data_IF_176161063270
#
_entry.id   IF_176161063270
#
_cell.length_a   1.000
_cell.length_b   1.000
_cell.length_c   1.000
_cell.angle_alpha   90.00
_cell.angle_beta   90.00
_cell.angle_gamma   90.00
#
_symmetry.space_group_name_H-M   'P 1'
#
loop_
_entity.id
_entity.type
_entity.pdbx_description
1 polymer ?
#
# COMPACT_ATOMS: atom_id res chain seq x y z
N UNK A 1 41.39 -25.04 -26.49
CA UNK A 1 40.86 -23.87 -26.58
C UNK A 1 39.36 -24.17 -26.62
N UNK A 2 38.76 -24.21 -25.43
CA UNK A 2 37.33 -22.95 -25.49
C UNK A 2 36.48 -23.58 -25.84
N UNK A 3 35.57 -23.31 -25.36
CA UNK A 3 34.86 -21.99 -24.17
C UNK A 3 34.09 -22.69 -23.01
N UNK A 4 33.90 -22.21 -21.61
CA UNK A 4 32.85 -22.14 -20.72
C UNK A 4 32.37 -21.57 -20.84
N UNK A 5 30.70 -21.64 -20.80
CA UNK A 5 29.84 -20.25 -20.66
C UNK A 5 29.99 -19.81 -19.12
N UNK A 6 29.28 -18.56 -19.37
CA UNK A 6 29.01 -18.04 -17.81
C UNK A 6 28.33 -18.36 -16.92
N UNK A 7 28.88 -18.75 -15.31
CA UNK A 7 28.28 -18.66 -14.42
C UNK A 7 27.50 -17.18 -14.03
N UNK A 8 26.05 -17.01 -14.12
CA UNK A 8 25.48 -16.13 -13.57
C UNK A 8 24.86 -16.43 -12.29
N UNK A 9 24.52 -17.63 -11.96
CA UNK A 9 23.67 -18.04 -10.61
C UNK A 9 24.39 -17.95 -9.60
N UNK A 10 26.07 -18.20 -9.39
CA UNK A 10 26.59 -18.45 -8.21
C UNK A 10 26.63 -16.27 -7.29
N UNK A 11 27.04 -15.64 -7.66
CA UNK A 11 26.90 -14.29 -7.10
C UNK A 11 25.77 -13.74 -6.73
N UNK A 12 24.36 -14.52 -7.63
CA UNK A 12 23.02 -13.75 -7.47
C UNK A 12 22.98 -14.37 -5.78
N UNK A 13 23.31 -15.56 -5.46
CA UNK A 13 22.79 -16.02 -4.33
C UNK A 13 23.13 -15.62 -2.98
N UNK A 14 24.67 -15.01 -3.20
CA UNK A 14 25.58 -14.39 -1.91
C UNK A 14 25.12 -12.81 -1.79
N UNK A 15 24.99 -12.26 -3.36
CA UNK A 15 24.29 -11.59 -2.80
C UNK A 15 22.69 -10.63 -2.19
N UNK A 16 22.04 -11.72 -2.33
CA UNK A 16 20.87 -11.54 -2.22
C UNK A 16 21.07 -11.98 -0.48
N UNK A 17 21.94 -13.00 0.18
CA UNK A 17 22.19 -13.17 1.01
C UNK A 17 22.94 -11.73 1.83
N UNK A 18 23.77 -11.43 1.75
CA UNK A 18 24.30 -9.74 1.91
C UNK A 18 23.62 -8.76 2.25
N UNK A 19 22.13 -8.99 1.56
CA UNK A 19 21.52 -7.55 2.15
C UNK A 19 20.10 -7.82 2.93
N UNK A 20 19.55 -9.53 2.75
CA UNK A 20 19.42 -9.94 3.86
C UNK A 20 19.59 -10.34 5.23
N UNK A 21 21.03 -10.31 4.98
CA UNK A 21 22.19 -10.27 6.16
C UNK A 21 22.26 -8.96 6.97
N UNK A 22 22.25 -7.94 6.22
CA UNK A 22 22.47 -6.82 6.69
C UNK A 22 20.85 -6.07 7.51
N UNK A 23 19.56 -6.30 6.72
CA UNK A 23 18.53 -6.04 7.03
C UNK A 23 17.96 -7.19 8.37
N UNK A 24 18.52 -8.05 8.20
CA UNK A 24 18.73 -8.94 9.61
C UNK A 24 19.54 -8.37 10.72
N UNK A 25 20.52 -7.59 10.59
CA UNK A 25 21.28 -7.02 11.49
C UNK A 25 20.51 -6.08 12.41
N UNK A 26 19.57 -5.01 11.81
CA UNK A 26 18.91 -4.19 12.01
C UNK A 26 17.94 -5.18 13.06
N UNK A 27 17.01 -5.78 12.34
CA UNK A 27 15.69 -6.29 13.07
C UNK A 27 15.90 -7.73 13.22
N UNK A 28 16.31 -8.05 14.40
CA UNK A 28 16.96 -9.39 14.62
C UNK A 28 15.89 -11.02 15.37
N UNK A 29 14.83 -10.38 15.40
CA UNK A 29 13.19 -11.09 15.39
C UNK A 29 12.43 -11.03 14.63
N UNK A 30 11.95 -12.00 14.12
CA UNK A 30 10.58 -11.94 14.04
C UNK A 30 9.26 -11.50 14.44
N UNK A 31 8.71 -10.78 14.67
CA UNK A 31 7.52 -10.07 14.92
C UNK A 31 6.65 -11.12 15.50
N UNK A 32 6.17 -12.19 14.15
CA UNK A 32 5.34 -13.43 14.09
C UNK A 32 5.94 -14.32 13.27
N UNK A 33 5.35 -15.90 13.13
CA UNK A 33 5.80 -16.82 12.88
C UNK A 33 5.98 -16.58 11.11
N UNK A 34 4.86 -15.83 10.31
CA UNK A 34 4.27 -15.78 9.48
C UNK A 34 4.76 -14.62 8.77
N UNK A 35 5.73 -13.71 9.68
CA UNK A 35 6.48 -12.51 9.45
C UNK A 35 7.35 -13.03 8.14
N UNK A 36 7.50 -12.09 6.99
CA UNK A 36 7.82 -12.00 5.88
C UNK A 36 8.68 -10.70 5.41
N UNK A 37 8.57 -9.85 6.42
CA UNK A 37 9.33 -8.74 5.65
C UNK A 37 10.22 -8.24 5.30
N UNK A 38 11.09 -8.60 5.83
CA UNK A 38 12.50 -9.09 5.58
C UNK A 38 12.84 -9.40 3.98
N UNK A 39 12.50 -10.93 4.26
CA UNK A 39 12.24 -11.75 2.77
C UNK A 39 11.22 -10.88 1.65
N UNK A 40 10.61 -10.08 1.51
CA UNK A 40 10.20 -9.10 0.74
C UNK A 40 10.77 -8.15 0.00
N UNK A 41 11.42 -7.30 1.47
CA UNK A 41 12.32 -5.81 1.27
C UNK A 41 13.97 -6.66 0.62
N UNK A 42 14.15 -7.57 0.53
CA UNK A 42 15.11 -8.00 0.19
C UNK A 42 15.03 -8.29 -0.63
N UNK A 43 14.02 -9.46 -1.30
CA UNK A 43 13.82 -9.63 -3.02
C UNK A 43 13.63 -8.40 -3.53
N UNK A 44 12.98 -7.53 -3.58
CA UNK A 44 12.76 -5.75 -3.79
C UNK A 44 13.74 -5.37 -4.12
N UNK A 45 14.43 -5.35 -3.24
CA UNK A 45 15.75 -4.74 -3.32
C UNK A 45 17.00 -5.13 -4.29
N UNK A 46 16.99 -6.45 -4.19
CA UNK A 46 17.06 -7.09 -5.10
C UNK A 46 17.37 -6.99 -6.60
N UNK A 47 15.91 -7.11 -6.94
CA UNK A 47 15.20 -7.13 -8.37
C UNK A 47 15.85 -5.31 -8.54
N UNK A 48 15.44 -4.34 -7.22
CA UNK A 48 15.60 -2.98 -7.81
C UNK A 48 17.09 -2.56 -8.29
N UNK A 49 18.05 -2.86 -7.79
CA UNK A 49 19.69 -3.00 -7.79
C UNK A 49 19.77 -3.31 -9.51
N UNK A 50 19.11 -4.90 -9.32
CA UNK A 50 19.14 -5.06 -10.89
C UNK A 50 18.77 -4.93 -12.18
N UNK A 51 17.70 -3.82 -11.81
CA UNK A 51 16.88 -2.73 -12.77
C UNK A 51 18.04 -1.65 -13.16
N UNK A 52 18.54 -1.29 -11.54
CA UNK A 52 19.49 -0.05 -11.65
C UNK A 52 20.40 -0.28 -12.82
N UNK A 53 21.36 -1.31 -12.77
CA UNK A 53 22.37 -1.93 -13.21
C UNK A 53 21.80 -2.10 -14.60
N UNK A 54 21.04 -2.84 -15.01
CA UNK A 54 20.82 -2.18 -16.57
C UNK A 54 20.31 -1.41 -17.09
N UNK A 55 20.01 -0.39 -16.46
CA UNK A 55 19.55 1.14 -16.66
C UNK A 55 20.90 2.33 -16.90
N UNK A 56 21.58 2.15 -15.94
CA UNK A 56 22.69 3.26 -15.76
C UNK A 56 24.08 2.01 -15.44
N UNK A 57 24.16 1.38 -15.69
CA UNK A 57 25.58 0.67 -15.40
C UNK A 57 25.99 0.23 -13.97
N UNK A 58 27.19 -0.42 -13.72
CA UNK A 58 27.39 -1.04 -12.60
C UNK A 58 27.96 -0.33 -11.63
N UNK A 59 28.78 0.75 -11.93
CA UNK A 59 29.42 1.86 -11.12
C UNK A 59 28.15 2.79 -10.55
N UNK A 60 27.09 2.95 -10.80
CA UNK A 60 26.20 3.25 -9.95
C UNK A 60 25.29 2.84 -9.48
N UNK A 61 25.13 1.20 -9.88
CA UNK A 61 24.20 0.09 -8.78
C UNK A 61 25.82 0.24 -7.51
N UNK A 62 27.10 0.28 -7.60
CA UNK A 62 27.73 -0.27 -6.39
C UNK A 62 27.68 1.35 -5.76
N UNK A 63 27.43 2.47 -6.34
CA UNK A 63 27.76 3.14 -5.63
C UNK A 63 26.18 3.39 -4.50
N UNK A 64 24.92 2.84 -5.27
CA UNK A 64 23.93 3.48 -4.44
C UNK A 64 23.69 1.92 -3.36
N UNK A 65 24.77 0.86 -3.14
CA UNK A 65 24.36 -0.65 -2.26
C UNK A 65 25.61 0.01 -1.49
N UNK A 66 26.66 0.72 -1.82
CA UNK A 66 27.63 1.62 -0.88
C UNK A 66 27.01 2.23 0.37
N UNK A 67 26.64 3.23 -0.43
CA UNK A 67 25.31 4.40 0.56
C UNK A 67 24.41 3.59 1.64
N UNK A 68 23.75 2.73 0.83
CA UNK A 68 22.76 1.85 1.44
C UNK A 68 23.43 0.98 2.46
N UNK A 69 24.69 0.72 2.31
CA UNK A 69 25.43 -0.25 3.36
C UNK A 69 26.28 0.63 4.36
N UNK A 70 26.56 2.07 4.32
CA UNK A 70 27.05 2.96 5.07
C UNK A 70 26.00 3.57 6.00
N UNK A 71 24.34 3.63 5.33
CA UNK A 71 23.78 4.11 5.99
C UNK A 71 23.15 3.34 7.41
N UNK A 72 23.51 1.99 6.91
CA UNK A 72 22.93 0.60 7.28
C UNK A 72 23.63 0.72 8.56
N UNK A 73 24.89 0.82 8.49
CA UNK A 73 26.03 0.60 9.44
C UNK A 73 26.07 1.83 10.53
N UNK A 74 25.54 3.07 10.20
CA UNK A 74 24.88 4.22 10.53
C UNK A 74 23.98 3.70 11.46
N UNK A 75 22.71 3.30 11.40
CA UNK A 75 21.97 2.88 11.98
C UNK A 75 21.66 1.93 13.07
N UNK A 76 22.89 1.19 12.86
CA UNK A 76 23.19 -0.05 13.82
C UNK A 76 24.59 0.58 15.01
N UNK A 77 25.53 1.17 14.45
CA UNK A 77 26.33 1.37 15.69
C UNK A 77 26.33 3.06 15.96
N UNK A 78 25.20 3.98 15.47
CA UNK A 78 25.40 5.28 15.61
C UNK A 78 26.70 6.59 15.44
N UNK A 79 27.54 5.68 14.59
CA UNK A 79 28.61 6.27 14.77
C UNK A 79 28.57 7.56 13.54
N UNK A 80 29.03 8.49 14.23
CA UNK A 80 28.70 10.16 13.32
C UNK A 80 29.72 10.06 11.91
N UNK A 81 30.87 9.47 12.45
CA UNK A 81 32.37 9.19 11.15
C UNK A 81 31.28 8.66 9.82
N UNK A 82 30.55 7.62 10.04
CA UNK A 82 29.61 7.04 9.40
C UNK A 82 28.66 7.87 8.50
N UNK A 83 28.59 8.76 9.19
CA UNK A 83 27.46 10.09 8.50
C UNK A 83 28.24 10.79 7.43
N UNK A 84 29.55 11.20 7.85
CA UNK A 84 30.54 12.30 7.30
C UNK A 84 30.89 11.22 6.18
N UNK A 85 31.55 10.00 6.35
CA UNK A 85 31.72 9.15 5.06
C UNK A 85 30.67 9.42 4.09
N UNK A 86 28.98 9.28 4.56
CA UNK A 86 28.07 9.29 3.76
C UNK A 86 28.02 10.72 3.07
N UNK A 87 28.02 11.95 3.41
CA UNK A 87 28.00 13.23 3.17
C UNK A 87 29.24 13.33 2.42
N UNK A 88 30.37 12.44 2.59
CA UNK A 88 31.72 12.81 1.32
C UNK A 88 31.41 12.35 0.45
N UNK A 89 30.65 10.60 0.27
CA UNK A 89 30.53 9.94 -0.95
C UNK A 89 29.15 11.23 -1.51
N UNK A 90 28.21 11.28 -0.76
CA UNK A 90 26.96 12.10 -1.44
C UNK A 90 27.51 13.74 -2.26
N UNK A 91 27.95 14.44 -1.42
CA UNK A 91 28.68 15.49 -2.05
C UNK A 91 29.93 15.40 -3.28
N UNK A 92 30.56 14.44 -3.35
CA UNK A 92 31.49 14.05 -4.60
C UNK A 92 31.01 13.75 -6.11
N UNK A 93 29.54 13.79 -5.85
CA UNK A 93 28.90 13.42 -7.21
C UNK A 93 28.21 14.50 -7.92
N UNK A 94 28.34 13.99 -9.00
CA UNK A 94 28.07 15.17 -9.91
C UNK A 94 26.25 15.77 -9.94
N UNK A 95 25.96 16.62 -10.31
CA UNK A 95 24.24 16.93 -10.37
C UNK A 95 23.64 15.85 -11.09
N UNK A 96 24.07 15.17 -12.09
CA UNK A 96 23.32 13.94 -12.90
C UNK A 96 23.15 12.83 -11.87
N UNK A 97 24.35 12.28 -11.72
CA UNK A 97 24.59 11.36 -10.74
C UNK A 97 23.64 11.43 -9.39
N UNK A 98 23.63 12.60 -8.26
CA UNK A 98 23.03 13.08 -7.48
C UNK A 98 21.44 13.12 -7.75
N UNK A 99 21.29 13.39 -8.47
CA UNK A 99 19.75 12.94 -9.27
C UNK A 99 18.89 11.89 -9.09
N UNK A 100 19.96 10.82 -10.05
CA UNK A 100 19.67 9.16 -9.60
C UNK A 100 19.94 8.93 -8.42
N UNK A 101 20.53 9.06 -7.70
CA UNK A 101 21.09 8.09 -6.31
C UNK A 101 19.59 8.97 -5.91
N UNK A 102 19.70 9.83 -5.60
CA UNK A 102 18.00 10.47 -4.49
C UNK A 102 17.06 9.64 -5.23
N UNK A 103 16.72 9.97 -6.32
CA UNK A 103 15.39 8.91 -6.78
C UNK A 103 15.55 7.36 -6.37
N UNK A 104 17.03 6.94 -6.44
CA UNK A 104 17.17 5.12 -6.05
C UNK A 104 16.11 4.96 -4.39
N UNK A 105 17.12 6.16 -3.66
CA UNK A 105 16.60 5.78 -2.52
C UNK A 105 15.23 6.14 -2.07
N UNK A 106 14.72 7.09 -2.82
CA UNK A 106 12.99 7.44 -2.81
C UNK A 106 12.08 6.04 -3.01
N UNK A 107 12.82 5.25 -4.60
CA UNK A 107 12.75 4.36 -4.87
C UNK A 107 12.17 3.16 -4.28
N UNK A 108 13.31 3.25 -3.43
CA UNK A 108 13.53 1.92 -2.42
C UNK A 108 12.50 1.90 -1.44
N UNK A 109 12.55 3.18 -0.54
CA UNK A 109 11.39 3.30 0.14
C UNK A 109 10.17 3.09 0.09
N UNK A 110 9.97 3.32 -1.12
CA UNK A 110 8.45 3.17 -1.68
C UNK A 110 8.13 1.17 -1.88
N UNK A 111 9.50 0.73 -2.70
CA UNK A 111 9.23 -0.19 -2.28
C UNK A 111 9.43 -1.26 -0.57
N UNK A 112 9.86 -0.64 -0.13
CA UNK A 112 9.78 -1.29 1.51
C UNK A 112 8.50 -1.06 2.03
N UNK A 113 7.89 0.33 1.94
CA UNK A 113 6.67 0.46 2.42
C UNK A 113 5.87 -0.37 1.73
N UNK A 114 5.58 -0.47 0.47
CA UNK A 114 4.66 -1.74 -0.44
C UNK A 114 4.90 -3.18 0.63
N UNK A 115 6.23 -3.54 0.65
CA UNK A 115 6.56 -4.87 1.18
C UNK A 115 5.73 -4.45 2.65
N UNK A 116 6.19 -3.69 3.11
CA UNK A 116 5.38 -3.53 4.56
C UNK A 116 3.57 -3.60 4.52
N UNK A 117 3.00 -2.99 3.62
CA UNK A 117 1.81 -3.36 3.23
C UNK A 117 1.00 -4.11 2.76
N UNK A 118 1.92 -5.47 2.16
CA UNK A 118 1.53 -6.82 1.88
C UNK A 118 1.90 -7.35 3.16
N UNK A 119 2.94 -7.33 3.91
CA UNK A 119 2.89 -8.05 5.11
C UNK A 119 1.93 -7.38 6.43
N UNK A 120 1.17 -6.28 6.11
CA UNK A 120 0.28 -6.05 6.73
C UNK A 120 -1.06 -6.52 6.56
N UNK A 121 -1.53 -6.48 5.71
CA UNK A 121 -2.57 -7.08 4.77
C UNK A 121 -2.71 -8.81 4.77
N UNK A 122 -1.69 -9.47 5.29
CA UNK A 122 -1.66 -11.08 4.88
C UNK A 122 -0.86 -11.29 6.19
N UNK A 123 -0.65 -10.88 7.36
CA UNK A 123 -0.52 -11.21 9.00
C UNK A 123 -1.39 -11.73 9.34
N UNK A 124 -1.63 -12.70 9.53
CA UNK A 124 -2.45 -13.61 10.80
C UNK A 124 -2.35 -12.81 11.87
N UNK A 125 -4.08 -12.29 12.30
CA UNK A 125 -4.42 -12.09 13.36
C UNK A 125 -3.98 -12.69 14.32
N UNK A 126 -3.37 -12.44 15.68
CA UNK A 126 -3.30 -13.33 17.16
C UNK A 126 -4.44 -13.61 17.70
N UNK A 127 -4.77 -14.56 18.19
CA UNK A 127 -5.75 -14.97 19.12
C UNK A 127 -5.60 -14.34 20.04
N UNK A 128 -5.04 -14.50 21.14
CA UNK A 128 -4.33 -14.27 22.29
C UNK A 128 -4.33 -13.20 22.70
N UNK A 129 -5.21 -12.46 23.03
CA UNK A 129 -5.42 -11.02 23.56
C UNK A 129 -5.51 -11.09 24.89
N UNK A 130 -4.64 -9.82 25.59
CA UNK A 130 -5.32 -9.68 27.01
C UNK A 130 -6.92 -9.50 27.42
N UNK A 131 -7.67 -8.62 26.39
CA UNK A 131 -8.91 -8.63 26.56
C UNK A 131 -8.98 -6.85 27.21
N UNK A 132 -7.40 -6.19 27.52
CA UNK A 132 -7.73 -5.01 27.51
C UNK A 132 -7.67 -3.54 26.78
N UNK A 133 -7.49 -2.37 27.22
CA UNK A 133 -7.39 -1.18 26.16
C UNK A 133 -6.28 -1.08 25.60
N UNK A 134 -4.86 -1.92 25.97
CA UNK A 134 -3.93 -1.76 24.81
C UNK A 134 -4.26 -2.74 23.84
N UNK A 135 -4.81 -3.47 23.81
CA UNK A 135 -5.29 -4.57 22.77
C UNK A 135 -5.40 -3.75 21.69
N UNK A 136 -6.44 -2.83 21.74
CA UNK A 136 -6.77 -1.59 21.12
C UNK A 136 -6.01 -0.66 19.98
N UNK A 137 -4.70 -0.91 20.64
CA UNK A 137 -3.87 0.02 20.00
C UNK A 137 -2.58 -0.45 19.29
N UNK A 138 -2.87 -1.58 18.90
CA UNK A 138 -2.18 -2.08 17.90
C UNK A 138 -3.54 -3.19 16.65
N UNK A 139 -3.11 -3.11 15.37
CA UNK A 139 -3.84 -3.88 14.23
C UNK A 139 -3.85 -5.38 14.61
N UNK A 140 -2.82 -5.73 15.14
CA UNK A 140 -2.08 -7.22 15.63
C UNK A 140 -3.51 -7.67 16.47
N UNK A 141 -3.61 -7.26 17.53
CA UNK A 141 -4.70 -7.17 18.85
C UNK A 141 -6.04 -6.62 18.55
N UNK A 142 -6.27 -5.29 17.77
CA UNK A 142 -7.38 -4.98 17.88
C UNK A 142 -8.40 -5.79 17.48
N UNK A 143 -9.39 -5.38 18.05
CA UNK A 143 -10.68 -6.00 18.18
C UNK A 143 -11.41 -5.68 16.52
N UNK A 144 -11.86 -7.08 16.18
CA UNK A 144 -12.94 -6.98 14.81
C UNK A 144 -14.08 -6.36 14.96
N UNK A 145 -15.23 -6.37 14.10
CA UNK A 145 -16.11 -6.01 14.38
C UNK A 145 -17.31 -7.36 15.10
N UNK A 146 -16.54 -8.39 15.39
CA UNK A 146 -17.60 -9.21 15.50
C UNK A 146 -17.23 -9.44 16.96
N UNK A 147 -15.66 -9.67 17.49
CA UNK A 147 -15.74 -9.44 18.62
C UNK A 147 -15.66 -8.21 19.23
N UNK A 148 -15.97 -7.07 18.57
CA UNK A 148 -16.39 -6.10 19.49
C UNK A 148 -18.09 -5.96 19.82
N UNK A 149 -18.76 -6.52 19.02
CA UNK A 149 -20.17 -6.77 19.26
C UNK A 149 -20.56 -7.72 20.59
N UNK A 150 -19.67 -8.68 20.20
CA UNK A 150 -19.78 -10.33 21.56
C UNK A 150 -19.25 -9.48 22.94
N UNK A 151 -18.32 -8.92 22.49
CA UNK A 151 -18.53 -8.03 23.86
C UNK A 151 -19.17 -7.14 24.38
N UNK A 152 -19.41 -6.38 24.05
CA UNK A 152 -21.40 -5.16 23.69
C UNK A 152 -22.23 -6.13 24.71
N UNK A 153 -22.20 -7.44 23.84
CA UNK A 153 -23.58 -8.02 24.13
C UNK A 153 -23.21 -9.30 25.51
N UNK A 154 -22.07 -9.78 25.88
CA UNK A 154 -21.39 -10.43 26.82
C UNK A 154 -20.73 -10.13 27.69
N UNK A 155 -19.92 -8.97 27.71
CA UNK A 155 -19.67 -8.17 28.85
C UNK A 155 -20.13 -6.97 29.18
N UNK A 156 -20.60 -5.97 28.66
CA UNK A 156 -21.54 -5.40 28.84
C UNK A 156 -23.20 -5.45 28.96
N UNK A 157 -23.63 -6.32 28.95
CA UNK A 157 -25.12 -6.96 28.86
C UNK A 157 -25.27 -6.00 28.04
N UNK A 158 -25.50 -5.25 27.00
CA UNK A 158 -26.25 -4.87 26.00
C UNK A 158 -27.41 -5.77 25.15
N UNK A 159 -28.13 -5.28 24.52
CA UNK A 159 -29.02 -6.00 24.12
C UNK A 159 -28.64 -6.27 22.53
N UNK A 160 -28.99 -7.42 22.21
CA UNK A 160 -28.59 -7.64 20.34
C UNK A 160 -29.33 -6.27 19.42
N UNK A 161 -30.09 -6.12 20.08
CA UNK A 161 -31.71 -4.88 19.77
C UNK A 161 -31.02 -3.52 19.66
N UNK A 162 -30.21 -3.19 20.96
CA UNK A 162 -29.81 -1.86 21.13
C UNK A 162 -28.53 -1.75 20.55
N UNK A 163 -27.83 -2.61 20.68
CA UNK A 163 -26.57 -2.68 19.28
C UNK A 163 -26.96 -2.64 18.00
N UNK A 164 -27.94 -3.17 17.42
CA UNK A 164 -28.29 -2.88 16.17
C UNK A 164 -28.82 -1.61 15.80
N UNK A 165 -29.58 -1.30 16.71
CA UNK A 165 -30.16 0.17 16.71
C UNK A 165 -29.27 1.67 16.76
N UNK A 166 -28.49 1.20 17.49
CA UNK A 166 -27.55 2.76 17.90
C UNK A 166 -26.37 1.77 16.38
N UNK A 167 -26.72 1.01 15.49
CA UNK A 167 -25.67 1.26 14.17
C UNK A 167 -26.26 1.69 13.40
N UNK A 168 -27.89 1.74 13.40
CA UNK A 168 -28.44 2.09 12.22
C UNK A 168 -28.26 3.49 12.21
N UNK A 169 -28.03 4.23 13.63
CA UNK A 169 -27.61 5.93 13.72
C UNK A 169 -26.61 6.00 13.82
N UNK A 170 -25.52 4.98 13.96
CA UNK A 170 -24.09 5.38 13.70
C UNK A 170 -23.72 6.22 12.26
N UNK A 171 -22.98 7.19 12.07
CA UNK A 171 -22.22 7.69 10.81
C UNK A 171 -20.76 8.22 11.27
N UNK A 172 -19.63 7.34 10.39
CA UNK A 172 -18.69 8.24 10.46
C UNK A 172 -18.39 8.24 8.97
N UNK A 173 -17.54 10.27 9.28
CA UNK A 173 -17.34 10.69 8.35
C UNK A 173 -15.72 10.67 8.17
N UNK A 174 -15.07 10.39 6.83
CA UNK A 174 -13.76 10.31 6.85
C UNK A 174 -13.87 11.26 5.52
N UNK A 175 -13.09 12.78 6.25
CA UNK A 175 -13.00 14.06 5.48
C UNK A 175 -11.41 13.61 5.11
N UNK A 176 -10.66 13.45 3.36
CA UNK A 176 -10.25 12.99 2.68
C UNK A 176 -9.16 14.79 2.70
N UNK A 177 -8.07 14.26 2.97
CA UNK A 177 -7.47 16.36 2.69
C UNK A 177 -5.97 15.95 1.65
N UNK A 178 -5.93 17.49 0.94
CA UNK A 178 -4.30 17.08 0.29
C UNK A 178 -3.43 16.36 0.80
N UNK A 179 -2.37 15.94 0.09
CA UNK A 179 -1.18 15.32 0.60
C UNK A 179 0.17 16.44 0.40
N UNK A 180 0.72 16.78 1.98
CA UNK A 180 1.23 18.14 1.48
C UNK A 180 2.58 17.92 0.62
N UNK A 181 3.18 16.82 0.75
CA UNK A 181 4.42 16.70 -0.40
C UNK A 181 4.68 15.75 -1.36
N UNK A 182 3.09 15.21 -2.00
CA UNK A 182 2.99 14.01 -2.90
C UNK A 182 1.91 13.76 -3.16
N UNK A 183 1.24 14.31 -4.31
CA UNK A 183 0.17 13.51 -5.17
C UNK A 183 0.50 12.55 -6.01
N UNK A 184 0.94 11.21 -5.23
CA UNK A 184 1.04 9.62 -5.96
C UNK A 184 -0.07 9.76 -7.04
N UNK A 185 0.59 10.01 -8.72
CA UNK A 185 -0.12 9.54 -9.65
C UNK A 185 -0.80 7.78 -9.11
N UNK A 186 -2.11 7.97 -10.04
CA UNK A 186 -3.06 6.41 -10.12
C UNK A 186 -2.25 5.55 -10.92
N UNK A 187 -1.59 6.19 -11.95
CA UNK A 187 -0.45 4.83 -12.79
C UNK A 187 0.14 4.01 -11.65
N UNK A 188 0.69 5.07 -10.37
CA UNK A 188 1.48 4.84 -9.50
C UNK A 188 0.70 3.36 -8.86
N UNK A 189 -0.23 4.08 -8.22
CA UNK A 189 -1.05 2.97 -7.20
C UNK A 189 -1.48 1.63 -7.95
N UNK A 190 -1.97 1.59 -8.99
CA UNK A 190 -2.41 0.75 -9.79
C UNK A 190 -1.03 -0.35 -9.88
N UNK A 191 0.24 0.63 -10.20
CA UNK A 191 1.52 -0.74 -10.49
C UNK A 191 1.84 -1.35 -9.18
N UNK A 192 1.49 -0.30 -8.01
CA UNK A 192 1.41 -1.48 -6.16
C UNK A 192 0.64 -1.82 -6.13
N UNK A 193 -0.59 -1.89 -6.48
CA UNK A 193 -2.16 -2.83 -6.70
C UNK A 193 -1.39 -3.75 -7.43
N UNK A 194 -0.51 -4.38 -8.28
CA UNK A 194 -0.60 -5.42 -9.24
C UNK A 194 0.66 -5.95 -8.28
N UNK A 195 1.52 -5.58 -7.37
CA UNK A 195 2.79 -6.34 -6.97
C UNK A 195 1.98 -7.26 -5.69
N UNK A 196 0.91 -7.93 -5.76
CA UNK A 196 0.29 -8.76 -5.18
C UNK A 196 1.37 -10.12 -5.81
N UNK A 197 2.24 -9.85 -6.50
CA UNK A 197 2.88 -11.06 -7.11
C UNK A 197 3.87 -11.36 -5.86
N UNK A 198 4.27 -10.78 -5.09
CA UNK A 198 4.94 -10.71 -3.63
C UNK A 198 4.68 -12.41 -2.86
N UNK A 199 3.03 -12.22 -2.84
CA UNK A 199 2.35 -13.06 -1.79
C UNK A 199 2.26 -14.58 -2.80
N UNK A 200 2.49 -14.26 -4.01
CA UNK A 200 2.04 -15.50 -5.52
C UNK A 200 3.39 -16.18 -5.05
N UNK A 201 4.61 -15.35 -5.21
CA UNK A 201 6.40 -15.74 -5.47
C UNK A 201 6.55 -16.77 -3.94
N UNK A 202 5.63 -15.95 -2.85
CA UNK A 202 5.94 -16.99 -1.94
C UNK A 202 5.24 -18.42 -1.41
N UNK A 203 4.27 -18.34 -2.30
CA UNK A 203 3.02 -19.48 -1.81
C UNK A 203 3.75 -20.49 -2.00
N UNK A 204 3.07 -21.58 -1.31
CA UNK A 204 3.71 -23.33 -1.41
C UNK A 204 4.59 -23.61 -2.37
N UNK A 205 3.22 -23.70 -3.27
CA UNK A 205 2.75 -24.71 -4.23
C UNK A 205 2.91 -23.57 -5.46
N UNK A 206 3.76 -23.17 -5.96
CA UNK A 206 4.33 -22.54 -7.17
C UNK A 206 4.82 -23.43 -7.98
N UNK A 207 4.93 -23.32 -9.38
CA UNK A 207 6.02 -24.18 -10.21
C UNK A 207 7.26 -23.50 -10.57
N UNK A 208 7.97 -23.87 -10.94
CA UNK A 208 9.22 -23.31 -11.50
C UNK A 208 8.95 -21.95 -12.22
N UNK A 209 8.16 -22.68 -13.20
CA UNK A 209 7.79 -21.80 -14.45
C UNK A 209 6.71 -20.39 -13.89
N UNK A 210 5.97 -20.40 -13.40
CA UNK A 210 5.01 -19.79 -12.72
C UNK A 210 5.62 -18.88 -12.03
N UNK A 211 7.14 -18.90 -10.76
CA UNK A 211 7.77 -18.34 -10.55
C UNK A 211 8.71 -17.22 -10.85
N UNK A 212 8.89 -18.06 -11.81
CA UNK A 212 9.88 -17.53 -13.44
C UNK A 212 9.04 -16.43 -13.50
N UNK A 213 7.56 -16.44 -14.47
CA UNK A 213 6.99 -15.28 -15.33
C UNK A 213 6.41 -14.52 -14.36
N UNK A 214 6.32 -14.77 -12.64
CA UNK A 214 5.90 -14.03 -11.95
C UNK A 214 7.32 -12.95 -11.45
N UNK A 215 8.39 -13.42 -11.11
CA UNK A 215 9.71 -12.49 -10.98
C UNK A 215 10.15 -11.67 -12.48
N UNK A 216 9.86 -12.22 -13.78
CA UNK A 216 10.09 -11.23 -14.76
C UNK A 216 8.81 -10.18 -14.71
N UNK A 217 7.56 -10.41 -14.06
CA UNK A 217 6.58 -9.62 -14.25
C UNK A 217 6.78 -8.34 -12.99
N UNK A 218 7.27 -8.73 -11.76
CA UNK A 218 7.95 -7.87 -10.43
C UNK A 218 8.95 -7.24 -11.43
N UNK A 219 10.26 -7.95 -11.83
CA UNK A 219 10.87 -6.88 -12.77
C UNK A 219 10.70 -5.47 -13.46
N UNK A 220 9.83 -6.15 -14.51
CA UNK A 220 9.32 -5.00 -15.58
C UNK A 220 8.30 -4.07 -14.66
N UNK A 221 7.60 -4.48 -13.28
CA UNK A 221 6.71 -3.08 -13.02
C UNK A 221 7.66 -2.45 -11.88
N UNK A 222 8.85 -3.17 -11.35
CA UNK A 222 9.70 -2.04 -11.22
C UNK A 222 10.59 -1.41 -11.59
N UNK A 223 10.78 -1.83 -12.99
CA UNK A 223 11.28 -0.74 -13.97
C UNK A 223 10.27 0.11 -14.51
N UNK A 224 8.95 -0.62 -14.43
CA UNK A 224 7.94 0.42 -14.89
C UNK A 224 7.94 1.66 -14.26
N UNK A 225 7.90 1.62 -12.99
CA UNK A 225 7.59 2.89 -11.53
C UNK A 225 8.81 3.59 -11.56
N UNK A 226 10.32 3.08 -11.39
CA UNK A 226 11.55 3.95 -11.55
C UNK A 226 11.45 4.52 -12.68
N UNK A 227 11.32 4.09 -14.18
CA UNK A 227 11.05 4.70 -15.12
C UNK A 227 10.09 6.15 -15.60
N UNK A 228 9.04 5.81 -14.34
CA UNK A 228 7.91 6.95 -14.05
C UNK A 228 8.13 8.02 -12.96
N UNK A 229 8.79 9.40 -13.56
CA UNK A 229 8.77 10.21 -12.68
C UNK A 229 8.34 10.01 -11.60
N UNK A 230 8.21 9.56 -10.39
CA UNK A 230 7.01 10.41 -9.15
C UNK A 230 7.23 11.71 -8.78
N UNK A 231 8.34 12.49 -8.89
CA UNK A 231 8.39 13.74 -8.43
C UNK A 231 7.92 14.39 -9.47
N UNK A 232 6.52 14.89 -9.70
CA UNK A 232 6.57 15.81 -10.81
C UNK A 232 7.31 17.41 -11.00
N UNK A 233 7.86 17.47 -12.07
CA UNK A 233 9.04 18.85 -12.36
C UNK A 233 8.26 20.16 -11.92
N UNK A 234 6.81 20.25 -11.97
CA UNK A 234 5.65 21.32 -11.52
C UNK A 234 4.68 20.85 -10.14
N UNK A 235 4.52 21.96 -9.60
CA UNK A 235 3.15 21.70 -8.42
C UNK A 235 2.18 21.43 -9.06
N UNK A 236 1.46 20.40 -8.73
CA UNK A 236 -0.16 20.41 -8.54
C UNK A 236 -0.64 21.14 -8.51
N UNK A 237 -1.61 21.37 -9.15
CA UNK A 237 -2.91 22.10 -9.34
C UNK A 237 -3.52 21.54 -8.52
N UNK A 238 -4.38 22.24 -8.01
CA UNK A 238 -5.60 22.11 -7.08
C UNK A 238 -6.93 20.68 -7.11
N UNK A 239 -7.02 21.11 -8.83
CA UNK A 239 -7.51 20.06 -9.46
C UNK A 239 -6.88 18.62 -10.08
N UNK A 240 -5.95 18.92 -9.56
CA UNK A 240 -4.82 17.68 -9.79
C UNK A 240 -4.61 16.67 -8.49
N UNK A 241 -4.68 17.65 -7.12
CA UNK A 241 -5.03 17.20 -6.07
C UNK A 241 -5.98 16.08 -5.59
N UNK A 242 -7.33 16.92 -6.13
CA UNK A 242 -8.41 16.10 -6.29
C UNK A 242 -8.35 15.07 -7.41
N UNK A 243 -8.00 15.38 -7.94
CA UNK A 243 -8.27 13.98 -9.13
C UNK A 243 -7.32 12.92 -8.14
N UNK A 244 -6.02 13.02 -7.96
CA UNK A 244 -5.42 12.29 -6.69
C UNK A 244 -6.01 11.19 -5.88
N UNK A 245 -6.93 12.16 -5.14
CA UNK A 245 -7.61 11.65 -3.87
C UNK A 245 -8.78 11.01 -4.70
N UNK A 246 -9.44 11.33 -5.29
CA UNK A 246 -10.02 10.48 -6.14
C UNK A 246 -10.17 9.63 -6.43
N UNK A 247 -8.67 9.33 -6.67
CA UNK A 247 -7.78 7.38 -7.40
C UNK A 247 -8.06 6.26 -6.25
N UNK A 248 -8.29 6.63 -4.97
CA UNK A 248 -8.37 5.81 -4.09
C UNK A 248 -9.62 5.06 -3.96
N UNK A 249 -10.85 6.11 -4.23
CA UNK A 249 -12.62 5.76 -4.36
C UNK A 249 -12.48 4.46 -5.50
N UNK A 250 -12.02 4.82 -6.59
CA UNK A 250 -12.00 3.77 -8.25
C UNK A 250 -11.01 2.71 -7.45
N UNK A 251 -10.12 2.40 -6.60
CA UNK A 251 -9.11 1.63 -6.62
C UNK A 251 -9.46 0.76 -5.34
N UNK A 252 -10.01 1.33 -4.59
CA UNK A 252 -9.82 1.02 -3.24
C UNK A 252 -10.99 0.80 -2.12
N UNK A 253 -12.18 2.41 -2.26
CA UNK A 253 -13.10 2.19 -1.56
C UNK A 253 -14.41 2.12 -2.25
N UNK A 254 -14.46 2.05 -3.10
CA UNK A 254 -15.26 1.98 -4.00
C UNK A 254 -16.20 0.38 -3.92
N UNK A 255 -15.13 -0.66 -4.05
CA UNK A 255 -15.14 -1.79 -3.55
C UNK A 255 -15.15 -2.58 -1.78
N UNK A 256 -14.73 -1.63 -1.11
CA UNK A 256 -14.22 -2.08 -0.18
C UNK A 256 -15.77 -1.86 0.81
N UNK A 257 -16.23 -0.44 0.60
CA UNK A 257 -17.26 -0.24 1.66
C UNK A 257 -18.16 -0.70 1.85
N UNK A 258 -18.83 -1.69 0.73
CA UNK A 258 -20.22 -2.65 0.25
C UNK A 258 -19.30 -3.90 1.17
N UNK A 259 -18.19 -4.76 1.02
CA UNK A 259 -17.58 -5.77 1.66
C UNK A 259 -17.65 -5.37 3.39
N UNK A 260 -17.21 -4.06 3.71
CA UNK A 260 -16.95 -3.94 5.29
C UNK A 260 -18.64 -4.08 5.65
N UNK A 261 -19.95 -3.66 4.43
CA UNK A 261 -20.99 -3.68 5.05
C UNK A 261 -21.67 -5.56 5.46
N UNK A 262 -20.95 -6.01 4.22
CA UNK A 262 -21.61 -6.97 4.32
C UNK A 262 -20.53 -7.76 5.55
N UNK A 263 -19.71 -7.62 5.96
CA UNK A 263 -18.85 -8.26 7.12
C UNK A 263 -19.88 -7.85 8.19
N UNK A 264 -20.57 -6.53 8.31
CA UNK A 264 -21.53 -6.08 9.63
C UNK A 264 -22.41 -7.04 9.46
N UNK A 265 -23.41 -7.11 8.32
CA UNK A 265 -24.37 -7.97 8.48
C UNK A 265 -23.83 -9.60 8.84
N UNK A 266 -22.70 -9.91 8.57
CA UNK A 266 -22.52 -11.37 9.44
C UNK A 266 -22.23 -11.63 10.36
N UNK A 267 -21.53 -10.19 11.06
CA UNK A 267 -21.20 -10.24 12.64
C UNK A 267 -22.19 -10.06 13.52
N UNK A 268 -23.85 -9.30 12.75
CA UNK A 268 -24.51 -8.98 13.38
C UNK A 268 -25.61 -10.54 13.55
N UNK A 269 -25.51 -11.16 12.57
CA UNK A 269 -26.28 -12.70 12.30
C UNK A 269 -25.22 -13.37 13.35
N UNK A 270 -24.56 -13.39 13.84
CA UNK A 270 -23.56 -14.28 14.81
C UNK A 270 -24.02 -13.82 16.42
N UNK A 271 -24.89 -12.70 16.79
CA UNK A 271 -25.19 -12.53 17.87
C UNK A 271 -26.94 -12.30 17.77
N UNK A 272 -26.89 -12.96 17.05
CA UNK A 272 -28.73 -13.11 17.21
C UNK A 272 -29.70 -12.52 16.32
N UNK A 273 -28.76 -11.32 15.55
CA UNK A 273 -29.85 -10.60 14.33
C UNK A 273 -30.02 -11.15 12.96
N UNK A 274 -31.23 -11.65 12.29
CA UNK A 274 -31.54 -11.96 11.99
C UNK A 274 -31.88 -11.07 10.14
N UNK A 275 -31.45 -9.64 10.45
CA UNK A 275 -31.22 -8.87 9.84
C UNK A 275 -30.73 -8.04 9.13
N UNK A 276 -30.44 -7.66 7.90
CA UNK A 276 -29.41 -6.87 7.27
C UNK A 276 -29.38 -5.11 7.82
N UNK A 277 -28.10 -4.84 7.96
CA UNK A 277 -28.01 -3.21 8.11
C UNK A 277 -28.76 -2.48 6.80
N UNK A 278 -30.00 -1.27 7.27
CA UNK A 278 -30.35 -0.72 6.06
C UNK A 278 -29.52 -0.56 4.98
N UNK A 279 -30.01 -0.90 4.09
CA UNK A 279 -28.67 -0.60 2.57
C UNK A 279 -28.79 1.67 2.70
N UNK A 280 -29.95 2.26 3.19
CA UNK A 280 -29.85 3.10 3.11
C UNK A 280 -29.56 4.08 4.58
N UNK A 281 -28.75 3.47 5.49
CA UNK A 281 -28.20 3.93 6.98
C UNK A 281 -26.82 4.42 6.53
N UNK A 282 -26.51 5.88 6.30
CA UNK A 282 -24.64 6.12 5.97
C UNK A 282 -24.35 5.78 6.77
N UNK A 283 -23.32 4.59 7.55
CA UNK A 283 -22.61 4.22 8.27
C UNK A 283 -21.53 4.58 7.83
N UNK A 284 -20.99 4.98 6.84
CA UNK A 284 -19.85 5.23 6.30
C UNK A 284 -20.15 6.65 5.09
N UNK A 285 -19.63 7.58 5.58
CA UNK A 285 -19.50 8.80 4.73
C UNK A 285 -18.08 9.09 4.30
N UNK A 286 -17.92 10.03 3.10
CA UNK A 286 -16.73 10.69 2.97
C UNK A 286 -16.64 11.83 2.50
N UNK A 287 -15.91 12.77 2.90
CA UNK A 287 -16.07 14.32 3.00
C UNK A 287 -14.78 14.65 2.28
N UNK A 288 -14.27 15.97 1.71
CA UNK A 288 -12.87 16.22 1.35
C UNK A 288 -12.54 17.54 1.22
N UNK A 289 -11.61 17.95 1.74
CA UNK A 289 -11.17 19.55 1.81
C UNK A 289 -10.37 20.01 0.39
N UNK A 290 -10.16 18.94 -0.41
CA UNK A 290 -9.33 19.42 -1.69
C UNK A 290 -9.82 19.95 -2.51
N UNK A 291 -9.85 21.38 -3.17
CA UNK A 291 -10.50 22.36 -3.44
C UNK A 291 -11.20 22.92 -3.06
N UNK A 292 -12.06 23.22 -1.87
CA UNK A 292 -12.55 23.24 -0.72
C UNK A 292 -11.85 24.35 0.54
N UNK A 293 -10.86 23.72 0.89
CA UNK A 293 -9.92 24.28 2.40
C UNK A 293 -8.96 25.88 1.10
N UNK A 294 -9.49 26.81 1.74
CA UNK A 294 -8.81 28.02 1.23
C UNK A 294 -7.97 28.87 2.16
N UNK A 295 -7.73 28.26 3.52
CA UNK A 295 -7.21 29.11 4.57
C UNK A 295 -5.66 29.13 4.38
N UNK A 296 -4.86 30.30 4.14
CA UNK A 296 -3.63 30.25 3.67
C UNK A 296 -3.54 29.83 2.49
N UNK A 297 -4.20 29.72 1.23
CA UNK A 297 -3.87 28.96 -0.03
C UNK A 297 -4.71 29.83 -1.09
N UNK A 298 -3.79 30.78 -1.57
CA UNK A 298 -4.86 31.61 -2.68
C UNK A 298 -4.54 30.90 -4.12
N UNK A 299 -4.31 29.59 -4.37
CA UNK A 299 -4.23 29.03 -5.57
C UNK A 299 -6.04 28.15 -5.32
N UNK A 300 -6.70 28.38 -4.04
CA UNK A 300 -7.96 27.48 -4.54
C UNK A 300 -9.24 28.56 -4.02
N UNK A 301 -8.86 29.26 -5.72
CA UNK A 301 -10.02 30.03 -6.34
C UNK A 301 -11.75 29.64 -6.57
N UNK A 302 -12.33 30.16 -6.27
CA UNK A 302 -13.72 30.21 -6.41
C UNK A 302 -14.52 29.29 -7.52
N UNK A 303 -13.55 29.41 -9.01
CA UNK A 303 -13.65 28.74 -9.78
C UNK A 303 -13.12 27.22 -9.41
N UNK A 304 -11.97 26.98 -9.11
CA UNK A 304 -11.15 25.73 -8.11
C UNK A 304 -12.39 24.81 -7.63
N UNK A 305 -13.14 25.45 -6.65
CA UNK A 305 -14.20 24.87 -5.57
C UNK A 305 -15.34 24.44 -6.79
N UNK A 306 -15.64 25.18 -7.83
CA UNK A 306 -16.45 25.07 -8.63
C UNK A 306 -16.60 23.56 -9.49
N UNK A 307 -14.91 23.89 -9.76
CA UNK A 307 -14.49 22.12 -11.06
C UNK A 307 -14.60 21.50 -10.30
N UNK A 308 -14.10 21.00 -9.17
CA UNK A 308 -13.82 20.03 -8.42
C UNK A 308 -14.99 19.70 -7.96
N UNK A 309 -16.05 20.25 -7.83
CA UNK A 309 -17.56 19.32 -7.39
C UNK A 309 -17.96 19.00 -8.36
N UNK A 310 -17.76 19.58 -9.96
CA UNK A 310 -18.34 19.06 -10.84
C UNK A 310 -17.50 17.96 -11.79
N UNK A 311 -16.03 17.85 -11.26
CA UNK A 311 -15.12 16.32 -11.74
C UNK A 311 -15.80 15.68 -10.60
N UNK A 312 -15.66 15.29 -9.05
CA UNK A 312 -16.47 14.91 -8.38
C UNK A 312 -17.68 13.95 -9.04
N UNK A 313 -18.61 14.99 -9.49
CA UNK A 313 -20.15 14.67 -10.08
C UNK A 313 -19.61 13.54 -11.39
N UNK A 314 -18.77 13.89 -12.32
CA UNK A 314 -18.28 13.22 -13.11
C UNK A 314 -17.80 11.74 -12.79
N UNK A 315 -17.18 11.73 -11.89
CA UNK A 315 -16.21 10.51 -11.35
C UNK A 315 -17.46 9.92 -10.80
N UNK A 316 -18.54 10.07 -10.24
CA UNK A 316 -19.31 9.15 -9.88
C UNK A 316 -19.89 8.59 -10.25
N UNK A 317 -20.60 9.18 -11.77
CA UNK A 317 -21.76 9.24 -12.74
C UNK A 317 -20.44 7.89 -13.38
N UNK A 318 -19.45 8.32 -13.76
CA UNK A 318 -18.46 6.85 -14.41
C UNK A 318 -18.17 6.01 -13.80
N UNK A 319 -18.30 5.62 -12.18
CA UNK A 319 -18.37 4.37 -11.40
C UNK A 319 -19.95 3.82 -11.30
N UNK A 320 -20.48 4.63 -11.33
CA UNK A 320 -22.14 3.97 -11.65
C UNK A 320 -22.45 3.27 -12.64
N UNK A 321 -21.96 3.93 -13.66
CA UNK A 321 -22.60 3.77 -15.16
C UNK A 321 -21.48 2.10 -15.85
N UNK A 322 -20.12 2.18 -14.90
CA UNK A 322 -19.57 0.83 -14.85
C UNK A 322 -20.16 -0.38 -14.42
N UNK A 323 -20.73 0.02 -12.85
CA UNK A 323 -21.18 -1.41 -11.99
C UNK A 323 -22.63 -1.55 -12.52
N UNK A 324 -23.38 -0.11 -13.02
CA UNK A 324 -24.50 -0.62 -14.15
C UNK A 324 -24.34 -1.73 -14.96
N UNK A 325 -23.59 -1.50 -16.11
CA UNK A 325 -23.50 -2.13 -17.01
C UNK A 325 -23.13 -3.97 -16.56
N UNK A 326 -21.85 -4.24 -15.41
CA UNK A 326 -22.18 -5.40 -14.55
C UNK A 326 -23.47 -5.76 -14.36
N UNK A 327 -24.07 -4.94 -13.85
CA UNK A 327 -25.47 -5.49 -12.74
C UNK A 327 -25.89 -5.98 -14.05
N UNK A 328 -26.45 -5.58 -15.28
CA UNK A 328 -26.99 -5.39 -16.72
C UNK A 328 -26.40 -6.76 -17.24
N UNK A 329 -25.51 -7.43 -17.32
CA UNK A 329 -25.20 -8.49 -17.82
C UNK A 329 -25.28 -9.94 -16.49
N UNK A 330 -25.65 -9.50 -15.19
CA UNK A 330 -26.13 -10.54 -14.40
C UNK A 330 -27.58 -10.73 -13.89
N UNK A 331 -28.05 -9.68 -13.99
CA UNK A 331 -29.65 -9.79 -14.04
C UNK A 331 -30.46 -10.18 -15.26
N UNK A 332 -29.88 -10.92 -16.64
CA UNK A 332 -30.32 -11.23 -17.61
C UNK A 332 -31.35 -12.76 -17.38
N UNK A 333 -30.59 -13.18 -16.22
CA UNK A 333 -30.74 -14.84 -16.09
C UNK A 333 -32.31 -15.07 -15.81
N UNK A 334 -32.71 -13.75 -15.12
CA UNK A 334 -34.02 -14.41 -14.45
C UNK A 334 -35.51 -13.80 -14.96
N UNK A 335 -35.07 -13.23 -16.05
CA UNK A 335 -36.09 -13.04 -16.87
C UNK A 335 -36.79 -14.20 -17.96
N UNK A 336 -35.77 -15.11 -18.02
CA UNK A 336 -35.93 -16.24 -19.12
C UNK A 336 -36.16 -17.30 -18.64
N UNK A 337 -36.67 -17.42 -17.32
CA UNK A 337 -36.96 -18.79 -16.14
C UNK A 337 -38.49 -18.86 -15.41
N UNK A 338 -38.74 -17.63 -16.25
CA UNK A 338 -40.15 -17.46 -16.08
C UNK A 338 -41.60 -18.08 -16.93
#
# INVERSE_FOLDING_TARGET
MASSAPGGGSGKIERLSSIDAQLRLLVPAKVSEDDKLIEYDALLLDRFLDVLQGLHGDDLREMVQECYEVAAEYETKHDLEKLDELGEMITSLDPGDSIVIAKAFSHMLNLANLAEEVQIAYRRRVKLKKGDFADENSAITESDIEETLKRLVFDMKKSPAEVFDALKNQTVDLVLTAHPTQSVRRSLLQKHSRLNCLVQLYSKDITPDDKQELDEALQREIQAAFRTDEIRRTQPTPQDEMRAGMSYFHETIWKGVPKFLRRVDTALKNIGINERVPYNAPLIQFSSWMGGDRDGNPRVTPEVTRDVCLLARMMAANLYCAQIEDLMFEVVYVALQR
#
